data_IF_237447023150
#
_entry.id   IF_237447023150
#
_cell.length_a   1.000
_cell.length_b   1.000
_cell.length_c   1.000
_cell.angle_alpha   90.00
_cell.angle_beta   90.00
_cell.angle_gamma   90.00
#
_symmetry.space_group_name_H-M   'P 1'
#
loop_
_entity.id
_entity.type
_entity.pdbx_description
1 polymer ?
#
# COMPACT_ATOMS: atom_id res chain seq x y z
N UNK A 1 41.90 -8.03 23.33
CA UNK A 1 42.19 -9.14 21.99
C UNK A 1 41.01 -7.79 20.83
N UNK A 2 41.29 -7.03 20.47
CA UNK A 2 42.11 -6.55 19.58
C UNK A 2 41.41 -6.78 18.36
N UNK A 3 41.30 -6.08 17.12
CA UNK A 3 41.34 -4.32 16.97
C UNK A 3 40.32 -4.01 15.52
N UNK A 4 39.15 -3.40 15.99
CA UNK A 4 39.48 -1.86 15.04
C UNK A 4 39.02 -2.07 13.44
N UNK A 5 38.05 -1.11 12.72
CA UNK A 5 38.39 0.03 12.17
C UNK A 5 39.04 0.01 11.02
N UNK A 6 37.80 0.68 9.63
CA UNK A 6 38.11 1.57 8.87
C UNK A 6 38.92 1.15 7.69
N UNK A 7 38.56 0.91 6.90
CA UNK A 7 39.52 1.40 5.28
C UNK A 7 38.36 1.97 4.57
N UNK A 8 38.37 3.10 4.47
CA UNK A 8 37.82 4.27 2.87
C UNK A 8 39.13 5.03 2.31
N UNK A 9 39.11 5.12 1.12
CA UNK A 9 40.89 5.82 0.29
C UNK A 9 41.28 5.16 -0.31
N UNK A 10 42.24 5.23 -1.24
CA UNK A 10 42.22 6.08 -2.49
C UNK A 10 42.53 5.64 -4.26
N UNK A 11 41.47 5.99 -4.94
CA UNK A 11 42.51 6.90 -5.65
C UNK A 11 41.71 7.89 -6.79
N UNK A 12 42.29 9.23 -6.62
CA UNK A 12 41.91 10.37 -7.79
C UNK A 12 42.78 10.29 -8.82
N UNK A 13 41.81 11.15 -10.02
CA UNK A 13 42.46 12.08 -10.82
C UNK A 13 42.89 11.16 -12.51
N UNK A 14 42.31 11.66 -13.61
CA UNK A 14 42.71 11.93 -14.72
C UNK A 14 41.61 12.20 -15.95
N UNK A 15 41.68 13.54 -16.13
CA UNK A 15 40.64 13.89 -17.56
C UNK A 15 40.46 13.25 -18.70
N UNK A 16 39.55 13.86 -19.57
CA UNK A 16 39.11 13.92 -20.93
C UNK A 16 37.53 13.52 -21.15
N UNK A 17 37.22 14.81 -21.52
CA UNK A 17 36.00 15.16 -22.46
C UNK A 17 36.25 13.67 -23.88
N UNK A 18 35.22 14.29 -25.12
CA UNK A 18 33.61 14.40 -25.04
C UNK A 18 32.65 13.67 -25.46
N UNK A 19 31.30 13.46 -25.61
CA UNK A 19 30.24 12.69 -26.30
C UNK A 19 30.13 13.41 -27.98
N UNK A 20 29.52 12.48 -28.63
CA UNK A 20 28.42 13.46 -29.41
C UNK A 20 27.49 12.52 -29.26
N UNK A 21 26.14 13.31 -29.25
CA UNK A 21 24.89 14.05 -30.30
C UNK A 21 24.02 13.11 -31.06
N UNK A 22 23.16 13.56 -30.97
CA UNK A 22 21.71 12.99 -31.54
C UNK A 22 21.77 13.79 -32.97
N UNK A 23 21.15 13.33 -33.84
CA UNK A 23 20.15 13.84 -34.86
C UNK A 23 18.79 13.30 -34.83
N UNK A 24 17.36 14.50 -34.75
CA UNK A 24 16.76 14.07 -35.38
C UNK A 24 16.46 14.42 -37.06
N UNK A 25 15.70 13.57 -37.67
CA UNK A 25 14.55 13.82 -39.05
C UNK A 25 13.91 13.36 -39.45
N UNK A 26 12.48 13.70 -39.35
CA UNK A 26 11.72 13.22 -40.35
C UNK A 26 11.49 14.05 -41.27
N UNK A 27 10.93 14.57 -42.21
CA UNK A 27 9.71 13.36 -42.73
C UNK A 27 9.07 12.81 -44.28
N UNK A 28 7.82 12.42 -43.91
CA UNK A 28 7.15 12.45 -45.32
C UNK A 28 6.61 11.25 -46.34
N UNK A 29 5.79 10.91 -46.42
CA UNK A 29 5.03 10.19 -47.57
C UNK A 29 2.94 9.48 -47.08
N UNK A 30 2.31 9.97 -47.91
CA UNK A 30 1.30 9.74 -47.95
C UNK A 30 0.76 8.46 -48.62
N UNK A 31 -0.30 7.33 -48.74
CA UNK A 31 -0.23 6.01 -49.51
C UNK A 31 -1.90 6.11 -49.07
N UNK A 32 -2.93 5.77 -49.04
CA UNK A 32 -4.15 4.68 -48.66
C UNK A 32 -4.25 3.45 -49.14
N UNK A 33 -4.73 2.47 -48.52
CA UNK A 33 -5.82 1.44 -48.76
C UNK A 33 -5.30 0.09 -50.29
N UNK A 34 -5.52 -1.12 -49.94
CA UNK A 34 -5.93 -1.72 -50.74
C UNK A 34 -6.20 -3.47 -49.92
N UNK A 35 -7.53 -3.22 -49.59
CA UNK A 35 -8.05 -4.46 -49.59
C UNK A 35 -8.15 -5.61 -50.32
N UNK A 36 -7.37 -7.02 -50.62
CA UNK A 36 -7.79 -8.10 -51.32
C UNK A 36 -7.83 -9.37 -50.52
N UNK A 37 -9.07 -9.68 -50.18
CA UNK A 37 -9.67 -11.26 -50.21
C UNK A 37 -8.71 -12.33 -50.22
N UNK A 38 -8.60 -12.94 -49.12
CA UNK A 38 -8.43 -15.00 -49.31
C UNK A 38 -8.70 -15.55 -50.49
N UNK A 39 -7.28 -16.48 -50.60
CA UNK A 39 -8.19 -17.33 -51.58
C UNK A 39 -7.57 -18.79 -51.09
N UNK A 40 -8.34 -19.51 -50.60
CA UNK A 40 -7.69 -21.12 -50.18
C UNK A 40 -7.22 -22.09 -51.11
N UNK A 41 -6.13 -22.31 -50.96
CA UNK A 41 -5.85 -23.90 -51.21
C UNK A 41 -5.12 -24.74 -50.34
N UNK A 42 -6.31 -25.88 -50.34
CA UNK A 42 -5.72 -27.02 -49.20
C UNK A 42 -4.33 -27.83 -49.55
N UNK A 43 -3.80 -28.11 -49.07
CA UNK A 43 -2.63 -29.33 -49.09
C UNK A 43 -2.85 -29.85 -47.66
N UNK A 44 -3.82 -30.79 -47.76
CA UNK A 44 -3.43 -31.87 -46.44
C UNK A 44 -2.41 -32.78 -46.48
N UNK A 45 -1.21 -32.38 -45.62
CA UNK A 45 0.15 -33.44 -45.76
C UNK A 45 0.52 -33.61 -44.24
N UNK A 46 0.44 -34.92 -43.76
CA UNK A 46 0.46 -35.62 -42.25
C UNK A 46 1.55 -35.33 -41.50
N UNK A 47 1.19 -35.95 -39.95
CA UNK A 47 1.50 -35.18 -38.90
C UNK A 47 2.63 -35.81 -38.44
N UNK A 48 3.89 -35.35 -39.02
CA UNK A 48 5.29 -35.63 -38.58
C UNK A 48 5.67 -35.04 -37.70
N UNK A 49 5.34 -36.28 -36.75
CA UNK A 49 6.17 -35.66 -35.20
C UNK A 49 7.35 -33.85 -35.13
N UNK A 50 6.90 -33.16 -34.87
CA UNK A 50 8.06 -31.75 -35.04
C UNK A 50 8.00 -31.69 -33.36
N UNK A 51 8.62 -32.59 -32.40
CA UNK A 51 9.57 -32.50 -31.40
C UNK A 51 10.40 -31.13 -31.67
N UNK A 52 10.30 -30.24 -31.27
CA UNK A 52 11.09 -28.53 -31.00
C UNK A 52 11.08 -28.41 -29.55
N UNK A 53 12.17 -29.42 -29.34
CA UNK A 53 12.48 -29.59 -27.84
C UNK A 53 13.11 -27.71 -27.52
N UNK A 54 12.92 -27.41 -26.40
CA UNK A 54 13.36 -26.44 -25.98
C UNK A 54 14.31 -26.26 -25.84
N UNK A 55 15.46 -26.18 -26.66
CA UNK A 55 16.98 -25.88 -25.95
C UNK A 55 17.01 -24.72 -25.98
N UNK A 56 16.37 -24.48 -24.53
CA UNK A 56 16.98 -22.88 -23.66
C UNK A 56 18.88 -22.96 -23.87
N UNK A 57 19.41 -22.56 -24.48
CA UNK A 57 20.89 -21.97 -24.60
C UNK A 57 21.25 -21.28 -23.15
N UNK A 58 22.63 -22.24 -22.58
CA UNK A 58 22.84 -21.24 -21.81
C UNK A 58 23.61 -19.76 -21.67
N UNK A 59 23.49 -19.20 -22.92
CA UNK A 59 23.50 -18.43 -23.32
C UNK A 59 22.00 -17.14 -22.73
N UNK A 60 20.98 -17.87 -23.08
CA UNK A 60 19.61 -17.30 -22.81
C UNK A 60 19.58 -17.19 -21.13
N UNK A 61 20.25 -18.60 -20.79
CA UNK A 61 19.94 -18.32 -19.12
C UNK A 61 20.72 -17.04 -18.86
N UNK A 62 22.06 -17.15 -18.91
CA UNK A 62 22.75 -16.47 -18.32
C UNK A 62 21.96 -15.06 -18.82
N UNK A 63 21.32 -14.36 -19.82
CA UNK A 63 20.77 -13.42 -20.35
C UNK A 63 19.99 -13.17 -19.41
N UNK A 64 18.88 -14.13 -18.87
CA UNK A 64 18.02 -14.08 -17.80
C UNK A 64 18.48 -13.62 -17.06
N UNK A 65 19.16 -14.32 -16.24
CA UNK A 65 19.79 -13.94 -14.75
C UNK A 65 20.84 -12.61 -14.92
N UNK A 66 21.25 -12.26 -15.88
CA UNK A 66 22.24 -10.80 -15.86
C UNK A 66 20.78 -10.24 -15.98
N UNK A 67 19.82 -9.30 -16.97
CA UNK A 67 18.62 -8.88 -16.55
C UNK A 67 18.12 -9.31 -15.67
N UNK A 68 17.61 -10.08 -14.46
CA UNK A 68 17.36 -9.99 -13.10
C UNK A 68 17.82 -9.19 -12.32
N UNK A 69 19.48 -9.78 -12.39
CA UNK A 69 20.34 -8.61 -11.93
C UNK A 69 20.20 -7.24 -12.01
N UNK A 70 20.46 -6.76 -13.57
CA UNK A 70 20.08 -5.45 -14.09
C UNK A 70 18.82 -4.92 -13.23
N UNK A 71 17.68 -5.62 -13.60
CA UNK A 71 16.64 -5.36 -12.74
C UNK A 71 16.55 -4.85 -11.52
N UNK A 72 17.17 -5.83 -10.55
CA UNK A 72 16.81 -6.06 -9.27
C UNK A 72 17.96 -4.71 -8.77
N UNK A 73 18.78 -4.62 -9.54
CA UNK A 73 19.68 -3.36 -8.98
C UNK A 73 19.25 -1.78 -9.00
N UNK A 74 18.77 -2.00 -10.33
CA UNK A 74 18.09 -0.65 -10.97
C UNK A 74 16.56 -0.67 -9.88
N UNK A 75 16.22 -1.34 -9.72
CA UNK A 75 14.65 -1.46 -8.47
C UNK A 75 15.27 -0.77 -7.22
N UNK A 76 16.41 -1.49 -6.90
CA UNK A 76 17.19 -1.22 -5.48
C UNK A 76 17.89 0.69 -5.80
N UNK A 77 18.04 0.93 -6.59
CA UNK A 77 18.30 2.33 -6.84
C UNK A 77 17.57 3.50 -6.81
N UNK A 78 15.88 2.94 -7.45
CA UNK A 78 14.75 3.41 -7.47
C UNK A 78 14.66 3.64 -5.92
N UNK A 79 14.09 2.61 -5.35
CA UNK A 79 13.66 2.35 -3.51
C UNK A 79 14.52 3.68 -2.71
N UNK A 80 16.05 3.01 -3.10
CA UNK A 80 17.26 4.41 -2.73
C UNK A 80 16.61 5.43 -2.50
N UNK A 81 16.54 6.19 -3.76
CA UNK A 81 16.10 7.11 -4.28
C UNK A 81 14.91 7.76 -4.07
N UNK A 82 13.63 6.67 -3.73
CA UNK A 82 12.54 7.09 -3.08
C UNK A 82 12.74 7.35 -1.04
N UNK A 83 13.60 6.74 -0.74
CA UNK A 83 13.87 6.65 1.06
C UNK A 83 14.64 7.75 0.91
N UNK A 84 15.29 8.06 0.18
CA UNK A 84 16.13 9.64 0.55
C UNK A 84 15.32 10.48 1.00
N UNK A 85 13.88 10.70 -0.33
CA UNK A 85 13.32 11.65 -0.33
C UNK A 85 12.33 11.71 0.59
N UNK A 86 11.48 10.52 1.43
CA UNK A 86 11.18 10.32 2.32
C UNK A 86 11.48 10.96 3.79
N UNK A 87 12.99 10.36 4.09
CA UNK A 87 13.60 11.18 5.30
C UNK A 87 13.84 12.55 4.92
N UNK A 88 14.36 13.15 3.61
CA UNK A 88 13.43 14.93 3.39
C UNK A 88 12.80 15.72 3.88
N UNK A 89 11.50 14.35 3.43
CA UNK A 89 9.68 14.85 3.75
C UNK A 89 9.80 15.05 4.92
N UNK A 90 10.33 13.70 5.67
CA UNK A 90 9.94 13.60 7.43
C UNK A 90 10.77 14.65 8.20
N UNK A 91 12.09 15.39 7.56
CA UNK A 91 13.35 16.38 8.22
C UNK A 91 12.40 17.66 7.99
N UNK A 92 11.85 18.03 6.97
CA UNK A 92 10.75 18.91 7.13
C UNK A 92 9.85 19.10 7.59
N UNK A 93 9.02 17.78 8.39
CA UNK A 93 7.63 17.83 9.02
C UNK A 93 8.33 17.97 10.08
N UNK A 94 9.45 17.69 10.52
CA UNK A 94 9.78 17.79 12.26
C UNK A 94 10.42 19.18 12.48
N UNK A 95 11.39 19.79 10.77
CA UNK A 95 11.39 21.26 11.57
C UNK A 95 10.22 22.08 11.00
N UNK A 96 9.48 21.90 11.03
CA UNK A 96 7.78 22.36 10.73
C UNK A 96 7.24 23.46 9.81
N UNK A 97 8.59 23.33 8.21
CA UNK A 97 8.77 23.61 7.20
C UNK A 97 7.52 23.30 6.38
N UNK A 98 6.53 23.46 6.59
CA UNK A 98 4.96 23.21 6.00
C UNK A 98 5.19 23.59 4.86
N UNK A 99 5.18 24.73 3.80
CA UNK A 99 5.65 25.18 2.79
C UNK A 99 6.41 24.26 1.76
N UNK A 100 7.89 24.00 2.34
CA UNK A 100 9.02 23.83 1.35
C UNK A 100 8.80 22.14 1.50
N UNK A 101 7.79 21.43 2.45
CA UNK A 101 7.73 20.40 2.47
C UNK A 101 6.31 19.82 1.62
N UNK A 102 5.25 20.66 1.26
CA UNK A 102 4.42 20.31 0.00
C UNK A 102 5.24 20.95 -0.84
N UNK A 103 5.88 21.63 -1.19
CA UNK A 103 6.67 21.86 -2.26
C UNK A 103 7.66 20.19 -2.82
N UNK A 104 8.18 20.19 -1.92
CA UNK A 104 8.97 18.67 -2.20
C UNK A 104 8.09 17.44 -2.77
N UNK A 105 6.92 17.62 -1.81
CA UNK A 105 6.47 16.51 -2.31
C UNK A 105 5.00 16.85 -3.59
N UNK A 106 4.87 17.66 -3.69
CA UNK A 106 3.92 17.89 -5.10
C UNK A 106 5.16 17.38 -6.35
N UNK A 107 5.99 17.19 -6.74
CA UNK A 107 6.79 16.53 -7.68
C UNK A 107 6.57 15.50 -7.60
N UNK A 108 6.24 14.90 -6.58
CA UNK A 108 5.97 13.10 -7.06
C UNK A 108 4.28 13.06 -6.34
N UNK A 109 3.40 14.03 -6.87
CA UNK A 109 1.79 13.71 -6.72
C UNK A 109 1.10 12.73 -7.76
N UNK A 110 1.83 12.13 -8.87
CA UNK A 110 1.45 11.51 -9.56
C UNK A 110 2.50 9.68 -9.43
N UNK A 111 3.30 9.86 -8.18
CA UNK A 111 3.91 8.85 -7.80
C UNK A 111 2.76 7.54 -7.12
N UNK A 112 2.52 6.52 -7.72
CA UNK A 112 2.07 5.36 -6.99
C UNK A 112 2.55 4.57 -5.42
N UNK A 113 3.42 4.92 -5.08
CA UNK A 113 3.96 4.80 -3.77
C UNK A 113 3.41 5.13 -2.36
N UNK A 114 2.56 4.31 -1.88
CA UNK A 114 1.47 4.88 -0.56
C UNK A 114 2.54 5.45 0.71
N UNK A 115 3.86 5.24 0.46
CA UNK A 115 4.51 6.02 1.90
C UNK A 115 4.20 7.79 1.52
N UNK A 116 4.47 7.87 0.05
CA UNK A 116 4.85 9.16 -0.57
C UNK A 116 2.95 9.92 -0.85
N UNK A 117 2.28 9.21 -0.99
CA UNK A 117 0.80 10.03 -1.23
C UNK A 117 0.32 10.09 0.12
N UNK A 118 0.56 9.19 1.27
CA UNK A 118 0.09 9.49 2.91
C UNK A 118 0.42 10.84 3.27
N UNK A 119 2.12 10.91 2.90
CA UNK A 119 2.60 12.08 3.71
C UNK A 119 2.75 13.73 2.77
N UNK A 120 1.94 13.42 1.76
CA UNK A 120 1.26 14.19 0.37
C UNK A 120 0.16 14.92 0.92
N UNK A 121 -0.90 13.93 1.40
CA UNK A 121 -2.06 13.98 2.69
C UNK A 121 -2.35 14.60 3.55
N UNK A 122 -1.02 14.81 4.36
CA UNK A 122 -0.56 14.66 5.91
C UNK A 122 -0.31 16.29 5.01
N UNK A 123 0.81 16.72 4.24
CA UNK A 123 1.56 18.11 4.05
C UNK A 123 0.30 19.19 3.46
N UNK A 124 -0.63 18.65 2.35
CA UNK A 124 -1.98 19.37 1.99
C UNK A 124 -2.68 19.77 3.24
N UNK A 125 -3.15 18.48 3.89
CA UNK A 125 -4.11 19.64 5.48
C UNK A 125 -2.73 19.91 6.20
N UNK A 126 -1.91 19.83 6.35
CA UNK A 126 -1.30 20.81 7.68
C UNK A 126 -1.19 22.70 6.90
N UNK A 127 -1.00 22.57 5.44
CA UNK A 127 -0.94 23.90 4.47
C UNK A 127 -2.15 24.44 4.38
N UNK A 128 -3.43 23.16 4.76
CA UNK A 128 -4.71 23.79 4.91
C UNK A 128 -5.07 24.44 6.28
N UNK A 129 -4.36 24.37 7.14
CA UNK A 129 -4.32 24.83 8.66
C UNK A 129 -3.57 25.91 8.80
N UNK A 130 -2.92 26.48 7.58
CA UNK A 130 -2.13 27.88 8.12
C UNK A 130 -3.35 28.88 7.85
N UNK A 131 -2.95 30.07 8.80
CA UNK A 131 -3.86 30.70 8.72
C UNK A 131 -3.88 32.25 7.56
N UNK A 132 -3.19 31.82 6.58
CA UNK A 132 -2.84 32.39 5.61
C UNK A 132 -3.70 32.08 4.03
N UNK A 133 -4.64 31.11 4.38
CA UNK A 133 -5.39 30.34 3.51
C UNK A 133 -6.97 30.22 3.36
N UNK A 134 -7.02 30.82 2.17
CA UNK A 134 -9.23 31.64 2.33
C UNK A 134 -9.51 30.06 2.68
N UNK A 135 -10.51 30.37 3.37
CA UNK A 135 -12.03 29.02 3.33
C UNK A 135 -12.05 28.26 1.96
N UNK A 136 -11.94 28.68 0.52
CA UNK A 136 -12.25 28.24 -0.49
C UNK A 136 -11.12 27.13 -0.62
N UNK A 137 -9.74 27.67 -0.66
CA UNK A 137 -8.27 27.01 -0.84
C UNK A 137 -8.22 25.97 0.66
N UNK A 138 -8.57 25.90 1.76
CA UNK A 138 -8.88 25.21 2.70
C UNK A 138 -9.89 23.57 2.60
N UNK A 139 -10.88 24.39 1.90
CA UNK A 139 -11.79 22.92 1.24
C UNK A 139 -11.05 22.23 0.17
N UNK A 140 -10.51 22.78 -0.83
CA UNK A 140 -9.75 22.27 -1.71
C UNK A 140 -8.83 21.55 -1.54
N UNK A 141 -7.94 21.86 -0.26
CA UNK A 141 -6.71 21.28 -0.27
C UNK A 141 -6.95 20.11 0.93
N UNK A 142 -8.43 20.26 1.36
CA UNK A 142 -8.57 19.21 2.49
C UNK A 142 -9.51 18.07 1.58
N UNK A 143 -10.32 18.05 0.28
CA UNK A 143 -10.23 17.44 -1.24
C UNK A 143 -9.41 16.39 -1.13
N UNK A 144 -8.63 17.29 -1.90
CA UNK A 144 -7.74 17.09 -2.41
C UNK A 144 -6.25 16.06 -1.88
N UNK A 145 -6.27 16.18 -0.71
CA UNK A 145 -5.45 15.41 0.68
C UNK A 145 -6.23 14.22 0.84
N UNK A 146 -7.66 14.23 1.15
CA UNK A 146 -8.73 12.84 1.33
C UNK A 146 -8.43 11.77 -0.08
N UNK A 147 -8.67 12.31 -1.17
CA UNK A 147 -8.19 11.70 -2.37
C UNK A 147 -6.95 10.80 -2.21
N UNK A 148 -5.90 11.77 -2.25
CA UNK A 148 -4.67 11.07 -2.01
C UNK A 148 -4.50 10.04 -0.91
N UNK A 149 -4.93 10.36 0.55
CA UNK A 149 -5.43 9.12 1.62
C UNK A 149 -5.60 7.64 0.76
N UNK A 150 -6.75 8.27 -0.15
CA UNK A 150 -7.70 7.06 -0.54
C UNK A 150 -7.40 5.97 -1.53
N UNK A 151 -5.96 6.99 -2.85
CA UNK A 151 -4.98 6.43 -3.27
C UNK A 151 -3.87 5.47 -2.49
N UNK A 152 -3.36 5.94 -1.67
CA UNK A 152 -2.51 5.30 -0.77
C UNK A 152 -3.12 3.96 -0.32
N UNK A 153 -3.96 3.95 0.47
CA UNK A 153 -4.99 2.69 0.82
C UNK A 153 -5.20 2.35 -0.35
N UNK A 154 -5.51 2.52 -1.65
CA UNK A 154 -5.76 1.49 -2.23
C UNK A 154 -4.07 0.30 -3.30
N UNK A 155 -3.00 1.43 -3.05
CA UNK A 155 -1.59 1.06 -3.31
C UNK A 155 -1.14 -0.03 -2.00
N UNK A 156 -1.43 0.62 -0.64
CA UNK A 156 -1.11 -0.11 -0.01
C UNK A 156 -2.66 -0.41 1.32
N UNK A 157 -3.06 -1.22 1.55
CA UNK A 157 -3.95 -1.48 2.15
C UNK A 157 -3.31 -1.74 3.92
N UNK A 158 -2.25 -2.25 3.28
CA UNK A 158 -1.82 -2.64 5.00
C UNK A 158 -1.37 -1.81 5.65
N UNK A 159 -0.66 -0.35 5.29
CA UNK A 159 -0.41 0.81 5.54
C UNK A 159 -1.15 1.53 6.11
N UNK A 160 -0.38 1.67 8.11
CA UNK A 160 -0.79 1.88 9.33
C UNK A 160 -1.24 3.37 9.14
N UNK A 161 -0.01 3.98 8.24
CA UNK A 161 0.02 5.40 8.51
C UNK A 161 -0.80 6.01 7.92
N UNK A 162 -1.47 5.39 6.31
CA UNK A 162 -2.25 5.26 5.36
C UNK A 162 -3.91 5.46 5.83
N UNK A 163 -4.18 4.47 6.53
CA UNK A 163 -5.30 4.09 7.60
C UNK A 163 -5.65 5.84 8.54
N UNK A 164 -4.74 5.66 9.41
CA UNK A 164 -4.74 6.84 10.29
C UNK A 164 -4.71 8.26 9.84
N UNK A 165 -4.00 8.38 8.75
CA UNK A 165 -4.49 10.17 7.84
C UNK A 165 -6.22 9.75 7.88
N UNK A 166 -6.40 8.86 6.46
CA UNK A 166 -7.53 8.74 6.07
C UNK A 166 -9.02 8.85 7.21
N UNK A 167 -8.92 8.49 8.34
CA UNK A 167 -9.57 8.50 9.93
C UNK A 167 -9.21 10.20 10.30
N UNK A 168 -8.04 10.79 9.94
CA UNK A 168 -7.69 11.73 10.21
C UNK A 168 -8.73 12.90 9.44
N UNK A 169 -8.87 12.64 8.27
CA UNK A 169 -9.46 13.32 7.12
C UNK A 169 -10.92 12.91 7.18
N UNK A 170 -10.92 11.81 7.18
CA UNK A 170 -12.75 11.93 7.34
C UNK A 170 -13.00 11.01 8.27
N UNK A 171 -13.33 11.64 9.98
CA UNK A 171 -13.57 10.83 10.62
C UNK A 171 -15.06 9.87 10.73
N UNK A 172 -15.81 10.53 10.08
CA UNK A 172 -17.24 10.02 9.54
C UNK A 172 -17.50 8.50 8.49
N UNK A 173 -16.14 8.52 8.27
CA UNK A 173 -16.01 7.04 7.42
C UNK A 173 -15.52 5.68 8.73
N UNK A 174 -17.03 4.94 8.62
CA UNK A 174 -16.97 3.84 9.41
C UNK A 174 -16.22 2.77 8.89
N UNK A 175 -16.09 2.62 7.65
CA UNK A 175 -14.72 1.61 6.92
C UNK A 175 -13.38 1.93 7.54
N UNK A 176 -12.95 3.25 7.53
CA UNK A 176 -11.66 3.70 7.64
C UNK A 176 -11.37 2.96 9.17
N UNK A 177 -12.50 3.42 10.09
CA UNK A 177 -12.43 3.24 11.42
C UNK A 177 -12.35 1.96 11.69
N UNK A 178 -13.15 1.08 10.67
CA UNK A 178 -13.05 -0.25 10.92
C UNK A 178 -11.94 -1.19 10.09
N UNK A 179 -11.15 -0.63 9.26
CA UNK A 179 -10.34 -1.12 8.69
C UNK A 179 -8.63 -0.84 10.08
N UNK A 180 -8.94 0.29 10.54
CA UNK A 180 -7.71 0.31 11.66
C UNK A 180 -8.57 -1.00 13.09
N UNK A 181 -9.44 -1.08 13.08
CA UNK A 181 -9.94 -1.71 13.98
C UNK A 181 -9.21 -3.32 13.81
N UNK A 182 -9.31 -3.72 12.57
CA UNK A 182 -9.25 -5.10 11.95
C UNK A 182 -7.53 -5.03 12.20
N UNK A 183 -6.80 -3.72 12.18
CA UNK A 183 -4.77 -4.09 11.98
C UNK A 183 -4.76 -4.12 13.53
N UNK A 184 -5.66 -3.16 14.56
CA UNK A 184 -5.27 -3.42 15.67
C UNK A 184 -5.53 -4.73 16.40
N UNK A 185 -6.71 -5.54 16.06
CA UNK A 185 -6.99 -6.84 16.45
C UNK A 185 -5.84 -7.55 15.61
N UNK A 186 -5.54 -7.41 14.44
CA UNK A 186 -4.91 -8.58 14.04
C UNK A 186 -3.21 -8.37 14.41
N UNK A 187 -2.49 -7.30 14.99
CA UNK A 187 -1.67 -7.28 15.76
C UNK A 187 -1.61 -7.44 17.14
N UNK A 188 -2.38 -7.30 17.95
CA UNK A 188 -3.18 -8.22 18.98
C UNK A 188 -2.92 -9.52 19.40
N UNK A 189 -3.36 -10.15 18.24
CA UNK A 189 -3.41 -11.31 17.58
C UNK A 189 -2.21 -11.98 17.04
N UNK A 190 -0.99 -11.32 16.85
CA UNK A 190 0.16 -11.66 16.28
C UNK A 190 0.62 -12.51 17.44
N UNK A 191 1.17 -14.04 17.56
CA UNK A 191 2.16 -14.53 18.00
C UNK A 191 3.35 -13.86 19.00
N UNK A 192 3.64 -14.14 19.93
CA UNK A 192 4.83 -13.27 20.41
C UNK A 192 6.07 -13.56 19.73
N UNK A 193 6.58 -14.17 19.21
CA UNK A 193 7.88 -14.96 18.18
C UNK A 193 7.47 -13.53 16.83
N UNK A 194 6.83 -13.64 16.75
CA UNK A 194 6.34 -12.91 15.73
C UNK A 194 6.42 -11.23 15.78
N UNK A 195 5.97 -11.06 16.94
CA UNK A 195 6.58 -9.63 17.47
C UNK A 195 7.87 -9.43 17.89
N UNK A 196 8.00 -10.42 18.76
CA UNK A 196 10.12 -10.20 18.68
C UNK A 196 10.75 -9.94 16.98
N UNK A 197 10.39 -10.66 15.94
CA UNK A 197 10.97 -10.28 15.16
C UNK A 197 10.24 -9.39 14.27
N UNK A 198 9.30 -8.40 14.43
CA UNK A 198 8.87 -7.14 14.27
C UNK A 198 9.59 -6.28 14.71
N UNK A 199 10.22 -6.55 15.94
CA UNK A 199 11.07 -5.65 16.74
C UNK A 199 12.80 -5.50 16.34
N UNK A 200 13.24 -6.70 15.71
CA UNK A 200 14.32 -6.44 15.16
C UNK A 200 14.44 -5.75 14.13
N UNK A 201 13.29 -5.93 13.17
CA UNK A 201 13.33 -5.39 11.40
C UNK A 201 12.44 -3.68 11.81
N UNK A 202 11.79 -3.42 12.80
CA UNK A 202 11.42 -2.25 13.04
C UNK A 202 11.64 -1.59 14.03
N UNK A 203 12.42 -0.72 14.22
CA UNK A 203 12.97 0.30 15.39
C UNK A 203 11.81 0.10 16.59
N UNK A 204 10.67 0.71 16.03
CA UNK A 204 9.29 0.78 17.25
C UNK A 204 8.19 -0.39 16.44
N UNK A 205 7.87 -1.76 16.85
CA UNK A 205 7.33 -2.22 16.38
C UNK A 205 5.70 -1.87 16.65
N UNK A 206 5.22 -1.51 15.51
CA UNK A 206 3.48 -1.56 15.54
C UNK A 206 3.30 -2.88 16.73
N UNK A 207 2.48 -2.00 17.82
CA UNK A 207 1.97 -3.03 18.63
C UNK A 207 0.69 -2.11 18.97
N UNK A 208 -0.46 -2.90 18.98
CA UNK A 208 -1.62 -2.75 19.79
C UNK A 208 -2.18 -4.19 20.64
N UNK A 209 -3.18 -3.37 21.28
CA UNK A 209 -4.42 -4.26 21.76
C UNK A 209 -5.71 -4.08 21.74
N UNK A 210 -5.98 -5.62 22.29
CA UNK A 210 -7.62 -5.85 22.09
C UNK A 210 -8.47 -4.79 22.39
N UNK A 211 -7.97 -3.93 23.49
CA UNK A 211 -8.93 -2.67 23.72
C UNK A 211 -8.90 -1.34 23.06
N UNK A 212 -7.74 -1.58 22.22
CA UNK A 212 -7.94 -0.32 21.09
C UNK A 212 -8.44 -0.52 20.16
N UNK A 213 -8.59 -2.07 19.50
CA UNK A 213 -9.71 -2.42 18.71
C UNK A 213 -10.74 -2.42 18.77
N UNK A 214 -11.13 -2.88 20.06
CA UNK A 214 -12.57 -2.27 20.53
C UNK A 214 -12.96 -1.02 20.45
N UNK A 215 -12.33 -0.16 20.99
CA UNK A 215 -12.53 1.47 21.09
C UNK A 215 -12.59 1.75 19.46
N UNK A 216 -12.05 1.18 18.19
CA UNK A 216 -12.23 1.36 17.44
C UNK A 216 -13.71 0.92 16.56
N UNK A 217 -13.37 -0.29 16.76
CA UNK A 217 -15.06 -0.92 16.46
C UNK A 217 -16.33 -0.64 17.00
N UNK A 218 -16.70 0.01 18.16
CA UNK A 218 -17.39 0.94 18.75
C UNK A 218 -17.53 1.92 17.90
N UNK A 219 -16.39 2.74 17.73
CA UNK A 219 -16.67 3.87 17.20
C UNK A 219 -17.61 4.23 15.68
N UNK A 220 -16.71 2.80 15.31
CA UNK A 220 -17.20 2.52 13.35
C UNK A 220 -18.68 2.63 14.02
N UNK A 221 -19.08 1.57 14.68
CA UNK A 221 -20.48 1.03 15.21
C UNK A 221 -21.65 2.56 15.50
N UNK A 222 -20.57 3.46 16.24
CA UNK A 222 -21.02 5.04 16.52
C UNK A 222 -21.60 5.60 15.52
N UNK A 223 -20.51 5.33 14.13
CA UNK A 223 -21.21 6.42 13.14
C UNK A 223 -21.85 6.02 12.03
N UNK A 224 -21.91 4.87 11.77
CA UNK A 224 -22.89 3.93 10.79
C UNK A 224 -23.46 2.84 11.80
N UNK A 225 -24.41 2.62 12.13
CA UNK A 225 -24.83 1.52 13.15
C UNK A 225 -24.96 0.33 12.33
N UNK A 226 -24.79 -0.66 12.28
CA UNK A 226 -25.01 -1.62 11.68
C UNK A 226 -24.73 -1.94 10.34
N UNK A 227 -23.76 -1.07 9.53
CA UNK A 227 -23.20 -0.81 8.42
C UNK A 227 -22.68 -2.64 8.17
N UNK A 228 -21.69 -3.15 8.84
CA UNK A 228 -21.20 -4.09 8.24
C UNK A 228 -21.37 -5.28 8.90
N UNK A 229 -22.01 -6.54 9.24
CA UNK A 229 -21.81 -7.37 9.77
C UNK A 229 -20.74 -7.89 10.61
N UNK A 230 -19.29 -7.78 9.84
CA UNK A 230 -18.37 -8.22 10.11
C UNK A 230 -17.56 -7.39 11.46
N UNK A 231 -18.14 -6.17 11.45
CA UNK A 231 -17.72 -5.07 12.37
C UNK A 231 -18.29 -5.99 14.01
N UNK A 232 -19.87 -6.08 13.64
CA UNK A 232 -20.52 -6.93 15.06
C UNK A 232 -19.75 -8.22 15.52
N UNK A 233 -19.05 -9.09 14.40
CA UNK A 233 -18.40 -10.07 14.59
C UNK A 233 -17.27 -9.95 15.62
N UNK A 234 -16.28 -9.48 14.34
CA UNK A 234 -15.12 -8.34 15.29
C UNK A 234 -15.02 -7.92 16.62
N UNK A 235 -16.24 -7.33 17.22
CA UNK A 235 -16.73 -6.58 18.52
C UNK A 235 -17.12 -8.23 19.34
N UNK A 236 -17.86 -8.98 18.99
CA UNK A 236 -17.88 -10.16 19.51
C UNK A 236 -16.34 -10.79 19.90
N UNK A 237 -16.04 -11.19 19.34
CA UNK A 237 -14.52 -11.82 19.25
C UNK A 237 -13.22 -11.16 19.87
N UNK A 238 -13.59 -10.05 20.26
CA UNK A 238 -12.94 -8.91 20.56
C UNK A 238 -13.11 -9.18 22.63
N UNK A 239 -14.17 -9.23 22.51
CA UNK A 239 -15.22 -9.60 24.02
C UNK A 239 -14.58 -10.90 24.51
N UNK A 240 -14.51 -11.56 23.48
CA UNK A 240 -13.96 -13.05 24.27
C UNK A 240 -12.63 -13.06 24.64
N UNK A 241 -11.87 -12.62 23.73
CA UNK A 241 -10.47 -12.37 23.95
C UNK A 241 -10.37 -11.16 25.79
N UNK A 242 -11.12 -10.20 25.85
CA UNK A 242 -11.21 -9.78 26.69
C UNK A 242 -12.00 -10.15 27.90
N UNK A 243 -12.10 -11.85 27.84
CA UNK A 243 -12.87 -12.67 28.67
C UNK A 243 -13.93 -11.98 29.27
N UNK A 244 -14.82 -11.13 28.74
CA UNK A 244 -16.38 -10.50 28.56
C UNK A 244 -16.93 -11.61 27.95
N UNK A 245 -17.36 -12.79 28.25
CA UNK A 245 -18.35 -13.58 27.86
C UNK A 245 -19.68 -12.72 27.61
N UNK A 246 -20.33 -12.13 28.53
CA UNK A 246 -21.55 -11.71 28.48
C UNK A 246 -21.43 -10.37 27.45
N UNK A 247 -21.51 -9.34 27.18
CA UNK A 247 -20.73 -8.65 25.93
C UNK A 247 -20.60 -9.40 24.80
N UNK A 248 -19.54 -10.53 24.69
CA UNK A 248 -19.00 -10.94 23.66
C UNK A 248 -20.81 -12.06 23.04
N UNK A 249 -21.64 -12.47 23.75
CA UNK A 249 -22.63 -13.26 23.29
C UNK A 249 -23.65 -12.02 23.12
N UNK A 250 -23.57 -10.60 23.42
CA UNK A 250 -24.96 -9.42 22.99
C UNK A 250 -24.26 -9.63 21.60
N UNK A 251 -22.84 -9.16 21.71
CA UNK A 251 -22.73 -9.09 19.70
C UNK A 251 -22.58 -9.95 19.13
N UNK A 252 -22.17 -11.00 19.32
CA UNK A 252 -22.30 -12.41 18.49
C UNK A 252 -23.67 -12.33 18.03
N UNK A 253 -24.74 -12.61 19.53
CA UNK A 253 -26.29 -12.55 18.60
C UNK A 253 -26.22 -11.90 17.76
N UNK A 254 -25.96 -10.17 18.11
CA UNK A 254 -26.64 -9.56 16.50
C UNK A 254 -25.58 -9.83 15.24
N UNK A 255 -24.20 -10.22 15.00
CA UNK A 255 -23.60 -10.52 14.03
C UNK A 255 -24.44 -12.19 13.52
N UNK A 256 -25.06 -12.90 14.67
CA UNK A 256 -26.01 -14.04 13.91
C UNK A 256 -27.37 -13.57 13.34
N UNK A 257 -28.13 -12.74 14.34
CA UNK A 257 -29.40 -12.21 13.31
C UNK A 257 -29.24 -10.71 12.12
N UNK A 258 -28.14 -10.55 12.20
CA UNK A 258 -27.79 -9.68 10.74
C UNK A 258 -28.10 -10.06 9.58
N UNK A 259 -29.00 -9.59 8.91
CA UNK A 259 -30.04 -9.33 7.76
C UNK A 259 -28.53 -9.80 6.38
N UNK A 260 -28.35 -10.99 6.17
CA UNK A 260 -27.22 -11.37 4.92
C UNK A 260 -27.78 -10.61 3.73
N UNK A 261 -27.40 -10.21 3.38
CA UNK A 261 -26.93 -9.67 1.79
C UNK A 261 -26.27 -10.21 0.75
N UNK A 262 -24.45 -10.46 1.20
CA UNK A 262 -23.73 -10.78 0.61
C UNK A 262 -23.16 -12.39 1.14
N UNK A 263 -22.31 -12.90 0.60
CA UNK A 263 -22.00 -14.67 1.29
C UNK A 263 -20.70 -14.14 2.06
N UNK A 264 -19.73 -12.92 2.40
CA UNK A 264 -19.19 -12.95 3.60
C UNK A 264 -20.35 -12.52 4.70
N UNK A 265 -21.18 -12.28 4.57
CA UNK A 265 -23.22 -11.85 5.78
C UNK A 265 -22.70 -13.31 6.31
N UNK A 266 -23.28 -14.63 4.98
CA UNK A 266 -23.29 -15.97 5.42
C UNK A 266 -22.74 -16.35 6.39
N UNK A 267 -21.14 -16.56 5.67
CA UNK A 267 -20.38 -16.82 6.46
C UNK A 267 -19.95 -16.28 8.24
N UNK A 268 -20.28 -15.36 8.14
CA UNK A 268 -20.19 -14.64 9.56
C UNK A 268 -21.53 -14.99 10.53
N UNK A 269 -22.51 -14.74 9.85
CA UNK A 269 -23.31 -15.38 11.09
C UNK A 269 -23.44 -17.14 11.32
N UNK A 270 -22.96 -17.52 10.18
CA UNK A 270 -22.38 -19.41 10.68
C UNK A 270 -21.34 -19.42 11.70
N UNK A 271 -20.20 -18.40 11.77
CA UNK A 271 -18.86 -18.31 12.37
C UNK A 271 -19.70 -17.87 13.83
N UNK A 272 -20.42 -16.77 13.71
CA UNK A 272 -21.16 -16.62 14.92
C UNK A 272 -21.72 -17.67 15.92
N UNK A 273 -22.80 -17.99 14.83
CA UNK A 273 -23.32 -19.17 15.53
C UNK A 273 -22.84 -20.52 16.29
N UNK A 274 -21.45 -20.56 15.44
CA UNK A 274 -20.41 -21.40 16.36
C UNK A 274 -19.75 -20.83 17.31
N UNK A 275 -19.17 -19.86 17.42
CA UNK A 275 -18.90 -19.11 18.47
C UNK A 275 -20.23 -19.08 19.80
N UNK A 276 -20.97 -19.24 19.53
CA UNK A 276 -21.90 -18.93 20.91
C UNK A 276 -21.82 -20.36 20.94
N UNK A 277 -22.24 -21.16 20.31
CA UNK A 277 -22.11 -22.60 20.98
C UNK A 277 -21.12 -22.79 21.43
N UNK A 278 -19.70 -22.22 21.88
CA UNK A 278 -18.68 -22.73 22.31
C UNK A 278 -18.75 -21.56 23.92
N UNK A 279 -19.63 -20.51 23.79
CA UNK A 279 -19.17 -20.07 24.77
C UNK A 279 -19.95 -20.11 26.23
#
# INVERSE_FOLDING_TARGET
MALASRLWRFLCLGHGAPGPRFPLRTPGGRGQCGLRSFRCSEVIGNPGTFKRGLLFSALSYVGFETYQVISQAAVVHATAKVEEILEQADYLYESGETEKLYELLTQYKESEDAQLLWRLARALRDRAQLSRTSEEEKKLLVYEALEYAKRALQRDESSFAAHKKAIELNPKDATSIHLMGIWCYTFAEMPWYQRRIAKVLFATPPSSTYEEALGYFHRAEQVDPNFYSKNLLLLGKTYLKLNNKKLAALWLMKAKDYPAHTEEDKQIQTEAAQLLTGL
#
